data_IF_284724847894
#
_entry.id   IF_284724847894
#
_cell.length_a   1.000
_cell.length_b   1.000
_cell.length_c   1.000
_cell.angle_alpha   90.00
_cell.angle_beta   90.00
_cell.angle_gamma   90.00
#
_symmetry.space_group_name_H-M   'P 1'
#
loop_
_entity.id
_entity.type
_entity.pdbx_description
1 polymer ?
#
# COMPACT_ATOMS: atom_id res chain seq x y z
N UNK A 1 17.94 30.01 0.01
CA UNK A 1 17.74 29.08 -0.65
C UNK A 1 17.99 27.68 -0.32
N UNK A 2 19.23 27.43 0.27
CA UNK A 2 19.86 26.09 0.36
C UNK A 2 19.13 25.17 1.64
N UNK A 3 18.58 26.53 2.71
CA UNK A 3 17.63 26.07 3.68
C UNK A 3 16.99 25.59 3.72
N UNK A 4 16.27 25.66 1.96
CA UNK A 4 14.85 25.35 1.91
C UNK A 4 15.07 23.86 1.01
N UNK A 5 16.08 23.37 0.70
CA UNK A 5 16.56 22.60 -0.43
C UNK A 5 16.62 21.67 0.99
N UNK A 6 17.47 21.84 1.87
CA UNK A 6 18.01 20.80 3.52
C UNK A 6 17.06 20.52 3.97
N UNK A 7 15.51 21.41 4.29
CA UNK A 7 14.15 21.09 5.12
C UNK A 7 13.25 20.11 3.98
N UNK A 8 13.68 20.09 3.00
CA UNK A 8 12.70 19.29 1.88
C UNK A 8 13.36 17.95 1.44
N UNK A 9 14.60 18.14 1.81
CA UNK A 9 14.99 16.75 1.92
C UNK A 9 14.73 15.72 0.54
N UNK A 10 14.35 14.40 0.58
CA UNK A 10 13.61 13.77 -0.27
C UNK A 10 12.15 14.04 -0.82
N UNK A 11 11.43 14.86 -0.05
CA UNK A 11 10.04 15.20 -0.05
C UNK A 11 9.78 16.02 -1.53
N UNK A 12 8.72 15.96 -1.92
CA UNK A 12 8.47 16.54 -3.04
C UNK A 12 8.02 18.17 -2.21
N UNK A 13 7.37 18.07 -1.52
CA UNK A 13 6.94 19.57 -0.48
C UNK A 13 7.23 19.62 0.86
N UNK A 14 6.71 20.78 1.78
CA UNK A 14 6.76 21.12 2.94
C UNK A 14 5.83 21.82 3.45
N UNK A 15 5.09 21.68 4.44
CA UNK A 15 4.51 22.94 4.72
C UNK A 15 5.43 24.41 5.98
N UNK A 16 5.13 25.37 5.65
CA UNK A 16 5.68 26.60 6.04
C UNK A 16 5.70 26.69 7.40
N UNK A 17 4.47 26.52 8.22
CA UNK A 17 4.02 26.37 9.60
C UNK A 17 4.46 24.96 10.30
N UNK A 18 4.70 24.11 9.63
CA UNK A 18 4.98 22.35 10.08
C UNK A 18 6.23 21.49 9.03
N UNK A 19 7.39 22.24 9.31
CA UNK A 19 8.06 21.39 8.19
C UNK A 19 7.93 20.02 7.56
N UNK A 20 7.64 19.16 8.84
CA UNK A 20 7.24 17.85 8.76
C UNK A 20 5.98 17.06 8.00
N UNK A 21 5.45 18.05 7.63
CA UNK A 21 3.70 17.97 7.36
C UNK A 21 4.34 18.49 5.64
N UNK A 22 3.61 17.46 4.35
CA UNK A 22 3.90 17.43 3.43
C UNK A 22 2.46 18.14 2.76
N UNK A 23 2.76 18.63 1.36
CA UNK A 23 1.07 19.03 0.76
C UNK A 23 0.43 17.68 0.51
N UNK A 24 -0.38 17.61 0.76
CA UNK A 24 -1.79 16.38 -0.08
C UNK A 24 -2.64 16.33 -0.62
N UNK A 25 -3.50 15.95 -1.51
CA UNK A 25 -4.93 15.94 -1.89
C UNK A 25 -5.37 15.16 -0.78
N UNK A 26 -6.57 15.99 0.42
CA UNK A 26 -7.16 15.43 1.46
C UNK A 26 -8.73 14.88 0.09
N UNK A 27 -9.59 13.72 1.16
CA UNK A 27 -10.89 13.51 0.73
C UNK A 27 -11.91 14.63 1.02
N UNK A 28 -11.32 15.30 2.43
CA UNK A 28 -11.93 16.52 2.31
C UNK A 28 -11.74 17.65 1.54
N UNK A 29 -12.28 17.54 0.82
CA UNK A 29 -12.08 18.94 -0.84
C UNK A 29 -13.44 19.48 -0.77
N UNK A 30 -13.77 20.07 0.72
CA UNK A 30 -14.45 21.49 0.58
C UNK A 30 -14.74 22.38 -0.49
N UNK A 31 -13.93 23.06 -1.18
CA UNK A 31 -13.62 23.58 -2.31
C UNK A 31 -13.87 23.33 -3.56
N UNK A 32 -13.80 21.77 -3.42
CA UNK A 32 -13.72 20.83 -4.73
C UNK A 32 -12.94 21.87 -6.16
N UNK A 33 -11.63 21.94 -5.87
CA UNK A 33 -10.50 22.59 -6.64
C UNK A 33 -9.37 21.70 -6.26
N UNK A 34 -9.46 20.74 -5.51
CA UNK A 34 -8.03 19.33 -5.52
C UNK A 34 -7.12 20.44 -4.71
N UNK A 35 -7.51 21.39 -3.74
CA UNK A 35 -6.26 22.06 -3.70
C UNK A 35 -5.37 21.68 -2.83
N UNK A 36 -4.23 21.06 -2.41
CA UNK A 36 -3.40 20.51 -1.60
C UNK A 36 -3.15 21.05 -0.04
N UNK A 37 -3.52 20.23 0.90
CA UNK A 37 -3.39 21.06 2.33
C UNK A 37 -2.25 19.77 3.13
N UNK A 38 -1.44 20.80 3.69
CA UNK A 38 -0.59 20.32 4.86
C UNK A 38 -0.97 19.31 5.36
N UNK A 39 -0.71 17.62 5.37
CA UNK A 39 -0.86 16.83 6.15
C UNK A 39 0.37 15.72 6.29
N UNK A 40 -0.19 14.79 7.26
CA UNK A 40 0.48 13.39 7.06
C UNK A 40 -0.19 12.23 6.61
N UNK A 41 0.53 11.45 5.39
CA UNK A 41 -0.78 10.33 5.64
C UNK A 41 -0.23 9.02 6.69
N UNK A 42 -1.44 8.93 7.41
CA UNK A 42 -1.54 7.54 8.66
C UNK A 42 -2.07 6.27 7.81
N UNK A 43 -0.74 5.63 8.16
CA UNK A 43 -1.44 3.93 7.65
C UNK A 43 -1.40 3.74 9.54
N UNK A 44 -2.55 2.75 9.04
CA UNK A 44 -2.90 1.91 10.18
C UNK A 44 -2.79 0.25 9.79
N UNK A 45 -2.65 -0.42 11.07
CA UNK A 45 -2.81 -1.91 10.80
C UNK A 45 -3.20 -1.92 11.91
N UNK A 46 -4.57 -3.35 11.55
CA UNK A 46 -5.85 -3.87 12.12
C UNK A 46 -6.03 -5.06 12.23
N UNK A 47 -5.85 -5.97 13.30
CA UNK A 47 -6.56 -6.90 13.53
C UNK A 47 -8.21 -7.24 13.99
N UNK A 48 -8.78 -8.03 13.99
CA UNK A 48 -9.73 -7.83 14.55
C UNK A 48 -10.56 -6.06 15.50
N UNK A 49 -10.78 -5.42 14.36
CA UNK A 49 -10.77 -4.14 14.50
C UNK A 49 -9.62 -3.23 15.83
N UNK A 50 -8.80 -3.87 16.11
CA UNK A 50 -8.02 -3.21 16.98
C UNK A 50 -6.51 -2.49 16.30
N UNK A 51 -6.31 -1.35 16.56
CA UNK A 51 -4.76 -0.63 15.95
C UNK A 51 -3.90 -1.81 16.68
N UNK A 52 -3.25 -2.67 15.61
CA UNK A 52 -1.92 -3.28 16.24
C UNK A 52 -0.78 -2.19 15.76
N UNK A 53 -0.77 -1.39 14.69
CA UNK A 53 0.62 -0.54 14.42
C UNK A 53 0.02 0.42 13.47
N UNK A 54 0.87 1.38 13.58
CA UNK A 54 0.34 3.04 12.75
C UNK A 54 1.73 3.31 12.39
N UNK A 55 2.20 4.31 11.45
CA UNK A 55 2.95 4.84 11.14
C UNK A 55 2.55 6.53 10.26
N UNK A 56 3.69 7.06 10.07
CA UNK A 56 3.31 8.38 9.29
C UNK A 56 4.32 8.62 8.18
N UNK A 57 4.10 8.83 7.06
CA UNK A 57 4.80 9.18 6.02
C UNK A 57 4.39 10.22 5.35
N UNK A 58 5.47 10.99 4.64
CA UNK A 58 5.35 11.47 3.97
C UNK A 58 4.97 12.07 2.42
N UNK A 59 4.74 10.77 2.00
CA UNK A 59 4.56 10.11 0.71
C UNK A 59 2.71 10.38 0.64
N UNK A 60 2.36 10.83 -0.22
CA UNK A 60 0.88 11.47 -0.57
C UNK A 60 0.34 10.18 -1.40
N UNK A 61 1.28 8.97 -2.11
CA UNK A 61 0.75 7.43 -1.92
C UNK A 61 1.29 6.35 -1.32
N UNK A 62 0.12 5.67 -1.39
CA UNK A 62 0.50 4.64 -0.24
C UNK A 62 1.73 3.75 -0.52
N UNK A 63 1.92 3.55 -2.18
CA UNK A 63 2.76 2.46 -2.59
C UNK A 63 4.06 2.19 -2.02
N UNK A 64 4.77 3.82 -1.64
CA UNK A 64 6.00 3.54 -1.21
C UNK A 64 5.95 3.48 0.26
N UNK A 65 4.75 3.75 0.90
CA UNK A 65 4.77 3.31 2.72
C UNK A 65 4.53 1.92 3.00
N UNK A 66 4.58 1.06 1.97
CA UNK A 66 4.15 -0.36 2.44
C UNK A 66 5.59 -1.13 3.19
N UNK A 67 6.13 -0.72 2.66
CA UNK A 67 7.87 -1.79 2.88
C UNK A 67 8.04 -1.61 4.41
N UNK A 68 8.25 0.10 4.30
CA UNK A 68 8.53 0.64 5.64
C UNK A 68 7.36 0.19 6.69
N UNK A 69 6.13 -0.05 7.08
CA UNK A 69 5.06 -0.03 7.66
C UNK A 69 5.54 -1.45 7.91
N UNK A 70 5.77 -2.21 7.27
CA UNK A 70 5.85 -3.45 7.32
C UNK A 70 6.79 -4.10 8.43
N UNK A 71 8.42 -3.37 7.57
CA UNK A 71 9.43 -3.24 9.04
C UNK A 71 9.46 -2.89 9.69
N UNK A 72 8.53 -1.86 10.72
CA UNK A 72 8.45 -1.10 11.45
C UNK A 72 7.37 -1.86 12.23
N UNK A 73 6.53 -2.52 11.77
CA UNK A 73 5.67 -3.32 12.44
C UNK A 73 6.47 -4.85 12.46
N UNK A 74 7.05 -5.34 12.17
CA UNK A 74 8.35 -6.41 12.21
C UNK A 74 9.33 -6.10 13.77
N UNK A 75 10.09 -4.79 13.40
CA UNK A 75 11.01 -4.28 14.24
C UNK A 75 10.24 -4.11 15.47
N UNK A 76 8.69 -3.97 15.75
CA UNK A 76 7.87 -3.74 16.92
C UNK A 76 7.54 -5.06 18.08
N UNK A 77 7.34 -5.85 16.93
CA UNK A 77 7.67 -7.04 17.33
C UNK A 77 7.80 -8.52 17.34
N UNK A 78 9.10 -8.40 16.53
CA UNK A 78 10.07 -9.42 16.06
C UNK A 78 10.68 -9.86 17.70
N UNK A 79 10.78 -9.09 19.12
CA UNK A 79 11.23 -9.85 20.02
C UNK A 79 10.03 -10.46 20.54
N UNK A 80 9.37 -10.50 20.20
CA UNK A 80 8.04 -11.31 21.33
C UNK A 80 7.54 -12.22 20.39
N UNK A 81 7.68 -12.63 19.52
CA UNK A 81 6.63 -13.45 18.38
C UNK A 81 7.87 -14.09 17.35
N UNK A 82 7.73 -15.54 17.60
CA UNK A 82 8.37 -16.38 16.27
C UNK A 82 7.77 -16.20 14.88
N UNK A 83 6.67 -15.85 14.55
CA UNK A 83 6.20 -15.17 13.45
C UNK A 83 5.32 -13.77 13.74
N UNK A 84 6.23 -13.21 13.32
CA UNK A 84 5.09 -12.06 13.27
C UNK A 84 4.07 -11.28 11.91
N UNK A 85 4.52 -11.87 10.93
CA UNK A 85 3.27 -11.50 9.92
C UNK A 85 3.25 -12.30 8.69
N UNK A 86 2.85 -13.48 8.41
CA UNK A 86 2.47 -14.61 7.49
C UNK A 86 1.65 -14.22 6.29
N UNK A 87 0.51 -13.34 6.55
CA UNK A 87 -0.15 -12.07 5.11
C UNK A 87 -0.70 -11.11 5.42
N UNK A 88 -1.17 -10.48 4.40
CA UNK A 88 -1.10 -8.92 4.52
C UNK A 88 -2.25 -8.40 3.56
N UNK A 89 -3.10 -8.03 4.27
CA UNK A 89 -4.27 -7.49 3.29
C UNK A 89 -3.98 -6.44 3.08
N UNK A 90 -4.50 -5.43 2.02
CA UNK A 90 -4.48 -4.65 1.93
C UNK A 90 -5.31 -3.61 0.98
N UNK A 91 -5.15 -2.07 0.47
CA UNK A 91 -5.86 -1.75 -0.38
C UNK A 91 -5.15 -2.02 -1.82
N UNK A 92 -5.45 -1.52 -3.23
CA UNK A 92 -4.88 -1.50 -4.37
C UNK A 92 -4.24 -0.74 -4.67
N UNK A 93 -3.99 0.79 -3.91
CA UNK A 93 -2.89 1.77 -3.38
C UNK A 93 -1.11 0.94 -3.03
N UNK A 94 -1.35 -0.14 -2.56
CA UNK A 94 -0.12 -1.46 -2.29
C UNK A 94 0.05 -2.16 -3.23
N UNK A 95 -0.93 -2.37 -4.22
CA UNK A 95 -0.05 -3.08 -5.65
C UNK A 95 0.47 -3.16 -6.41
N UNK A 96 1.82 -2.97 -6.11
CA UNK A 96 2.77 -2.76 -7.44
C UNK A 96 3.89 -4.00 -7.06
N UNK A 97 4.60 -3.67 -8.38
CA UNK A 97 5.76 -4.86 -8.58
C UNK A 97 6.64 -5.13 -7.38
N UNK A 98 7.11 -4.02 -7.06
CA UNK A 98 8.46 -3.45 -5.55
C UNK A 98 7.35 -4.57 -4.38
N UNK A 99 6.28 -3.93 -4.32
CA UNK A 99 5.84 -4.87 -3.10
C UNK A 99 5.71 -6.01 -2.95
N UNK A 100 5.34 -6.33 -4.36
CA UNK A 100 5.01 -8.22 -4.35
C UNK A 100 6.38 -8.59 -4.26
N UNK A 101 6.92 -8.26 -4.55
CA UNK A 101 9.04 -9.00 -4.63
C UNK A 101 8.90 -8.79 -3.10
N UNK A 102 8.43 -7.70 -2.61
CA UNK A 102 8.67 -7.40 -1.36
C UNK A 102 8.62 -8.77 -0.64
N UNK A 103 6.99 -8.59 -0.38
CA UNK A 103 6.24 -9.86 0.25
C UNK A 103 6.79 -11.02 -0.44
N UNK A 104 6.97 -11.63 -1.44
CA UNK A 104 7.26 -12.82 -2.09
C UNK A 104 9.05 -13.13 -0.78
N UNK A 105 9.68 -12.14 -1.06
CA UNK A 105 11.30 -12.62 -0.59
C UNK A 105 10.94 -12.42 0.62
N UNK A 106 10.10 -12.04 1.79
CA UNK A 106 9.48 -12.37 2.84
C UNK A 106 9.02 -13.51 2.75
N UNK A 107 8.13 -13.87 2.46
CA UNK A 107 7.35 -15.19 2.55
C UNK A 107 6.27 -15.01 3.40
N UNK A 108 5.66 -13.54 2.52
CA UNK A 108 3.99 -13.06 2.96
C UNK A 108 3.24 -13.30 2.39
N UNK A 109 1.95 -13.61 2.16
CA UNK A 109 0.91 -13.82 1.39
C UNK A 109 0.54 -12.53 1.38
N UNK A 110 0.26 -12.25 -0.01
CA UNK A 110 -0.49 -10.79 -0.76
C UNK A 110 -1.74 -10.63 -1.02
N UNK A 111 -2.31 -10.91 -0.35
CA UNK A 111 -4.31 -10.33 -0.28
C UNK A 111 -4.10 -9.28 -0.43
N UNK A 112 -3.63 -8.37 -1.43
CA UNK A 112 -3.01 -7.03 -2.00
C UNK A 112 -3.73 -6.96 -3.44
N UNK A 113 -5.30 -6.44 -3.47
CA UNK A 113 -5.15 -6.11 -5.02
C UNK A 113 -4.41 -5.33 -5.72
N UNK A 114 -4.22 -5.42 -6.91
CA UNK A 114 -3.65 -4.81 -7.99
C UNK A 114 -4.65 -3.38 -8.58
N UNK A 115 -3.98 -2.71 -9.07
CA UNK A 115 -5.27 -1.55 -9.84
C UNK A 115 -6.03 -1.58 -10.64
N UNK A 116 -5.85 -2.76 -11.05
CA UNK A 116 -6.85 -3.12 -12.01
C UNK A 116 -7.37 -4.31 -12.04
N UNK A 117 -7.53 -4.46 -10.85
CA UNK A 117 -8.02 -5.80 -10.27
C UNK A 117 -9.83 -6.12 -10.94
N UNK A 118 -10.84 -4.90 -10.43
CA UNK A 118 -11.88 -4.92 -10.32
C UNK A 118 -12.40 -4.70 -11.75
N UNK A 119 -11.31 -3.70 -12.50
CA UNK A 119 -11.89 -2.93 -14.06
C UNK A 119 -11.88 -4.60 -14.89
N UNK A 120 -10.58 -5.41 -14.56
CA UNK A 120 -10.48 -6.55 -15.65
C UNK A 120 -11.35 -7.85 -15.23
N UNK A 121 -12.16 -7.46 -14.32
CA UNK A 121 -13.36 -8.33 -14.06
C UNK A 121 -14.63 -8.24 -14.86
N UNK A 122 -14.92 -6.38 -15.24
CA UNK A 122 -15.95 -5.75 -15.82
C UNK A 122 -16.09 -7.25 -17.48
N UNK A 123 -17.24 -7.18 -17.98
CA UNK A 123 -17.61 -7.37 -19.44
C UNK A 123 -17.11 -7.28 -20.18
N UNK A 124 -17.14 -6.07 -20.35
CA UNK A 124 -16.43 -4.76 -21.41
C UNK A 124 -14.59 -4.95 -21.30
N UNK A 125 -14.17 -5.04 -20.21
CA UNK A 125 -12.84 -4.92 -19.96
C UNK A 125 -12.57 -6.77 -20.53
N UNK A 126 -13.16 -7.83 -20.62
CA UNK A 126 -12.76 -9.07 -20.78
C UNK A 126 -13.19 -9.13 -22.22
N UNK A 127 -14.21 -8.72 -22.77
CA UNK A 127 -14.30 -9.00 -23.89
C UNK A 127 -13.53 -7.97 -24.85
N UNK A 128 -12.44 -6.77 -24.84
CA UNK A 128 -12.06 -5.82 -25.28
C UNK A 128 -10.86 -6.47 -26.07
N UNK A 129 -10.64 -6.98 -27.12
CA UNK A 129 -9.61 -8.02 -27.63
C UNK A 129 -8.38 -6.89 -27.73
N UNK A 130 -8.57 -5.69 -27.75
CA UNK A 130 -7.42 -4.59 -28.53
C UNK A 130 -6.76 -4.21 -27.42
N UNK A 131 -6.92 -5.20 -25.70
CA UNK A 131 -6.28 -4.82 -24.65
C UNK A 131 -5.29 -5.78 -24.55
N UNK A 132 -3.64 -4.82 -24.29
CA UNK A 132 -2.33 -6.38 -24.99
C UNK A 132 -2.71 -7.22 -23.34
N UNK A 133 -3.02 -6.81 -22.27
CA UNK A 133 -3.63 -7.99 -21.23
C UNK A 133 -4.32 -8.93 -21.61
N UNK A 134 -5.16 -8.82 -22.69
CA UNK A 134 -6.03 -10.17 -23.08
C UNK A 134 -5.60 -10.64 -24.46
N UNK A 135 -4.60 -10.49 -24.83
CA UNK A 135 -3.44 -11.17 -25.38
C UNK A 135 -3.30 -12.01 -25.64
N UNK A 136 -3.51 -13.39 -26.45
CA UNK A 136 -2.69 -14.49 -25.89
C UNK A 136 -1.26 -14.54 -25.78
N UNK A 137 -0.35 -15.05 -25.08
CA UNK A 137 0.81 -15.13 -24.83
C UNK A 137 1.31 -16.78 -24.83
N UNK A 138 2.22 -16.90 -26.09
CA UNK A 138 3.09 -18.41 -25.89
C UNK A 138 4.32 -17.89 -25.40
N UNK A 139 4.26 -18.90 -24.38
CA UNK A 139 5.45 -18.80 -23.36
C UNK A 139 6.84 -19.87 -24.07
N UNK A 140 6.36 -20.62 -25.00
CA UNK A 140 7.47 -21.84 -25.47
C UNK A 140 8.14 -20.98 -26.62
N UNK A 141 7.56 -20.18 -27.17
CA UNK A 141 8.13 -19.59 -28.42
C UNK A 141 8.10 -18.08 -28.73
N UNK A 142 8.29 -17.68 -27.18
CA UNK A 142 8.29 -16.72 -27.21
C UNK A 142 7.61 -15.04 -27.45
N UNK A 143 6.25 -15.08 -27.93
CA UNK A 143 5.17 -14.05 -28.80
C UNK A 143 3.91 -14.08 -28.04
N UNK A 144 3.31 -12.78 -28.09
CA UNK A 144 2.36 -12.50 -28.69
C UNK A 144 1.13 -12.82 -29.74
N UNK A 145 -0.62 -12.57 -29.56
CA UNK A 145 -0.77 -12.85 -30.62
C UNK A 145 -1.76 -11.44 -30.64
N UNK A 146 -1.57 -10.46 -31.70
CA UNK A 146 -2.49 -9.68 -32.16
C UNK A 146 -4.03 -9.80 -32.46
N UNK A 147 -5.23 -9.43 -31.94
CA UNK A 147 -6.85 -9.24 -32.57
C UNK A 147 -6.85 -9.83 -34.12
N UNK A 148 -5.99 -9.50 -35.11
CA UNK A 148 -5.76 -10.04 -36.60
C UNK A 148 -5.07 -11.21 -36.75
N UNK A 149 -4.59 -11.81 -35.58
CA UNK A 149 -4.04 -13.37 -35.35
C UNK A 149 -2.63 -13.39 -36.06
N UNK A 150 -1.74 -12.22 -36.38
CA UNK A 150 -0.58 -11.95 -36.70
C UNK A 150 0.30 -11.86 -35.21
N UNK A 151 1.23 -12.91 -35.05
CA UNK A 151 2.30 -12.81 -34.35
C UNK A 151 2.85 -11.43 -33.67
N UNK A 152 3.34 -11.20 -32.55
CA UNK A 152 4.04 -9.78 -32.29
C UNK A 152 5.08 -10.64 -31.46
N UNK A 153 6.15 -10.61 -32.14
CA UNK A 153 7.80 -10.91 -31.81
C UNK A 153 8.57 -10.16 -30.67
N UNK A 154 9.03 -10.48 -30.07
CA UNK A 154 10.01 -9.93 -29.33
C UNK A 154 11.05 -9.25 -29.92
N UNK A 155 11.17 -7.46 -29.73
CA UNK A 155 11.95 -6.96 -30.87
C UNK A 155 13.19 -6.15 -29.59
N UNK A 156 13.04 -6.58 -28.18
CA UNK A 156 13.98 -6.45 -26.93
C UNK A 156 13.41 -5.95 -25.85
N UNK A 157 14.57 -5.93 -24.82
CA UNK A 157 14.04 -5.65 -23.56
C UNK A 157 14.72 -4.32 -22.95
N UNK A 158 14.27 -3.82 -21.69
CA UNK A 158 14.43 -2.80 -21.66
C UNK A 158 14.25 -3.19 -19.45
N UNK A 159 14.35 -1.61 -19.26
CA UNK A 159 14.10 -1.47 -17.50
C UNK A 159 12.99 -0.28 -17.34
N UNK A 160 12.64 -0.35 -16.39
CA UNK A 160 11.75 0.92 -16.18
C UNK A 160 12.03 1.27 -14.54
N UNK A 161 12.56 2.19 -14.26
CA UNK A 161 12.91 2.87 -12.85
C UNK A 161 11.69 3.55 -12.35
N UNK A 162 11.67 3.16 -11.01
CA UNK A 162 10.19 3.73 -10.31
C UNK A 162 10.80 4.92 -9.63
N UNK A 163 9.96 5.89 -9.17
CA UNK A 163 10.58 6.88 -7.98
C UNK A 163 11.12 6.12 -6.44
N UNK A 164 10.60 5.08 -6.20
CA UNK A 164 11.42 4.52 -5.20
C UNK A 164 13.38 3.92 -5.18
N UNK A 165 13.47 3.88 -7.16
CA UNK A 165 14.32 3.83 -7.39
C UNK A 165 14.43 2.32 -7.80
N UNK A 166 13.54 1.77 -7.82
CA UNK A 166 13.13 0.10 -7.90
C UNK A 166 13.05 0.01 -9.34
N UNK A 167 13.73 -1.05 -9.86
CA UNK A 167 13.99 -1.60 -11.24
C UNK A 167 13.52 -2.46 -11.81
N UNK A 168 12.38 -2.45 -12.57
CA UNK A 168 11.78 -3.47 -13.77
C UNK A 168 11.94 -3.96 -14.62
N UNK A 169 11.93 -5.16 -15.07
CA UNK A 169 12.44 -5.76 -16.38
C UNK A 169 11.03 -5.57 -17.13
N UNK A 170 11.49 -4.93 -18.78
CA UNK A 170 10.08 -5.41 -19.44
C UNK A 170 11.01 -5.89 -20.57
N UNK A 171 9.96 -6.50 -21.22
CA UNK A 171 9.88 -7.17 -22.76
C UNK A 171 9.60 -6.19 -23.99
N UNK A 172 9.78 -6.09 -24.96
CA UNK A 172 9.15 -5.24 -25.81
C UNK A 172 8.97 -6.21 -27.31
N UNK A 173 7.01 -6.62 -27.30
CA UNK A 173 6.94 -7.01 -28.46
C UNK A 173 6.17 -6.01 -29.54
N UNK A 174 6.27 -6.63 -30.72
CA UNK A 174 6.03 -5.81 -31.53
C UNK A 174 5.57 -6.59 -32.77
N UNK A 175 4.27 -6.64 -33.57
CA UNK A 175 3.70 -6.74 -34.54
C UNK A 175 4.27 -6.59 -36.00
N UNK A 176 4.01 -7.96 -36.55
CA UNK A 176 5.19 -8.17 -37.71
C UNK A 176 4.64 -6.49 -38.89
N UNK A 177 3.44 -6.86 -39.22
CA UNK A 177 2.87 -5.64 -40.66
C UNK A 177 1.59 -5.21 -39.94
N UNK A 178 1.48 -3.74 -39.94
CA UNK A 178 -0.09 -3.49 -39.28
C UNK A 178 -0.34 -2.31 -40.92
N UNK A 179 0.20 -2.23 -41.65
CA UNK A 179 -0.23 -1.37 -42.49
C UNK A 179 -1.31 -2.01 -43.56
N UNK A 180 -2.51 -1.20 -43.65
CA UNK A 180 -3.68 -1.62 -44.35
C UNK A 180 -4.51 -2.45 -43.31
N UNK A 181 -4.34 -2.68 -41.98
CA UNK A 181 -4.86 -4.06 -41.43
C UNK A 181 -6.45 -2.98 -41.08
N UNK A 182 -7.21 -3.38 -41.13
CA UNK A 182 -9.05 -3.04 -41.15
C UNK A 182 -9.21 -2.94 -39.72
N UNK A 183 -8.26 -3.60 -38.60
CA UNK A 183 -9.10 -3.74 -37.23
C UNK A 183 -7.88 -1.88 -36.87
N UNK A 184 -7.06 -1.33 -37.87
CA UNK A 184 -6.17 -0.66 -37.09
C UNK A 184 -6.96 0.46 -36.38
N UNK A 185 -7.90 1.37 -36.40
CA UNK A 185 -8.77 2.32 -35.72
C UNK A 185 -9.44 2.12 -34.48
N UNK A 186 -9.52 0.71 -34.16
CA UNK A 186 -9.61 0.34 -32.96
C UNK A 186 -8.55 -0.69 -32.07
N UNK A 187 -7.36 -0.57 -32.48
CA UNK A 187 -6.38 -1.57 -31.98
C UNK A 187 -5.09 -0.31 -31.55
N UNK A 188 -4.63 0.28 -32.06
CA UNK A 188 -3.52 1.58 -31.54
C UNK A 188 -3.53 2.49 -32.58
N UNK A 189 -3.21 3.82 -32.23
CA UNK A 189 -2.95 4.85 -32.65
C UNK A 189 -1.82 5.68 -33.11
N UNK A 190 -0.54 4.76 -32.52
CA UNK A 190 0.61 5.06 -33.01
C UNK A 190 1.42 5.29 -34.54
N UNK A 191 2.16 5.77 -34.76
CA UNK A 191 3.22 5.72 -36.10
C UNK A 191 3.65 4.08 -36.20
N UNK A 192 3.56 3.34 -37.57
CA UNK A 192 4.60 2.25 -37.56
C UNK A 192 3.36 0.87 -36.74
N UNK A 193 4.33 -0.36 -36.54
CA UNK A 193 3.00 -1.05 -36.55
C UNK A 193 3.10 -1.30 -34.44
N UNK A 194 2.27 -2.01 -33.77
CA UNK A 194 1.81 -2.15 -33.06
C UNK A 194 3.01 -2.44 -31.91
N UNK A 195 3.42 -1.88 -30.96
CA UNK A 195 4.49 -2.59 -29.71
C UNK A 195 3.73 -2.37 -28.60
N UNK A 196 3.97 -3.55 -27.82
CA UNK A 196 3.14 -3.40 -26.47
C UNK A 196 4.63 -3.76 -25.50
N UNK A 197 4.09 -3.19 -24.69
CA UNK A 197 5.34 -3.10 -23.10
C UNK A 197 4.87 -4.03 -22.42
N UNK A 198 5.63 -5.31 -21.82
CA UNK A 198 5.24 -6.48 -20.89
C UNK A 198 6.28 -6.76 -19.80
N UNK A 199 5.83 -6.60 -18.58
CA UNK A 199 6.34 -6.90 -17.59
C UNK A 199 5.93 -8.37 -16.91
N UNK A 200 6.91 -9.33 -17.04
CA UNK A 200 6.38 -10.74 -16.88
C UNK A 200 6.63 -11.01 -15.54
N UNK A 201 7.42 -10.58 -14.67
CA UNK A 201 7.28 -10.23 -13.31
C UNK A 201 6.32 -10.19 -12.62
N UNK A 202 5.54 -8.98 -12.85
CA UNK A 202 4.38 -8.25 -12.27
C UNK A 202 3.25 -9.15 -12.78
N UNK A 203 3.81 -8.96 -14.31
CA UNK A 203 2.31 -10.57 -14.41
C UNK A 203 1.94 -11.89 -13.74
N UNK A 204 3.59 -12.52 -13.57
CA UNK A 204 3.54 -13.24 -12.59
C UNK A 204 2.79 -13.21 -11.21
N UNK A 205 3.05 -12.38 -10.81
CA UNK A 205 2.54 -11.72 -9.23
C UNK A 205 1.13 -11.06 -9.04
N UNK A 206 0.64 -10.51 -10.48
CA UNK A 206 -1.01 -10.57 -10.60
C UNK A 206 -1.83 -11.72 -10.67
N UNK A 207 -1.58 -12.84 -11.47
CA UNK A 207 -1.95 -14.28 -11.15
C UNK A 207 -1.69 -14.83 -10.23
N UNK A 208 -1.02 -14.95 -9.15
CA UNK A 208 -0.97 -15.28 -8.08
C UNK A 208 -1.80 -14.61 -7.32
N UNK A 209 -1.64 -13.23 -7.13
CA UNK A 209 -2.68 -11.98 -6.40
C UNK A 209 -3.93 -12.86 -6.94
N UNK A 210 -4.38 -12.50 -7.90
CA UNK A 210 -5.95 -13.13 -8.53
C UNK A 210 -6.16 -14.87 -7.63
N UNK A 211 -5.36 -15.36 -8.03
CA UNK A 211 -5.68 -17.23 -7.59
C UNK A 211 -5.80 -16.79 -5.71
N UNK A 212 -5.04 -16.70 -5.48
CA UNK A 212 -5.09 -15.77 -3.85
C UNK A 212 -6.51 -15.14 -3.63
N UNK A 213 -6.81 -14.19 -4.08
CA UNK A 213 -7.64 -13.19 -3.97
C UNK A 213 -9.01 -14.10 -4.20
N UNK A 214 -9.38 -14.90 -4.86
CA UNK A 214 -10.51 -15.59 -5.89
C UNK A 214 -10.96 -17.21 -5.05
N UNK A 215 -9.32 -17.08 -4.02
CA UNK A 215 -9.42 -18.35 -3.02
C UNK A 215 -10.75 -18.20 -1.65
N UNK A 216 -10.94 -19.53 -0.96
CA UNK A 216 -12.12 -19.24 -0.26
C UNK A 216 -11.58 -18.06 0.94
N UNK A 217 -10.56 -18.09 1.56
CA UNK A 217 -9.68 -17.65 2.11
C UNK A 217 -9.18 -16.19 1.77
N UNK A 218 -9.28 -15.39 0.46
CA UNK A 218 -9.34 -14.20 0.03
C UNK A 218 -10.60 -13.57 -0.15
N UNK A 219 -11.69 -14.59 -0.09
CA UNK A 219 -12.99 -13.90 -0.31
C UNK A 219 -13.21 -13.81 1.00
N UNK A 220 -12.96 -14.62 2.07
CA UNK A 220 -13.17 -14.19 3.69
C UNK A 220 -11.86 -12.83 3.93
N UNK A 221 -10.96 -12.86 3.80
CA UNK A 221 -10.18 -11.64 4.07
C UNK A 221 -10.78 -10.33 3.37
N UNK A 222 -11.54 -10.10 1.53
CA UNK A 222 -11.92 -9.06 1.05
C UNK A 222 -13.32 -9.07 1.68
N UNK A 223 -14.06 -9.65 2.37
CA UNK A 223 -15.33 -9.68 3.07
C UNK A 223 -14.93 -8.82 4.21
N UNK A 224 -13.82 -9.07 4.80
CA UNK A 224 -13.62 -8.48 6.41
C UNK A 224 -13.03 -6.97 6.07
N UNK A 225 -12.82 -6.84 4.78
CA UNK A 225 -12.19 -4.99 4.67
C UNK A 225 -12.87 -3.92 5.45
N UNK A 226 -14.44 -3.78 4.80
CA UNK A 226 -14.96 -3.06 5.12
C UNK A 226 -15.26 -3.64 6.75
N UNK A 227 -14.68 -3.98 7.28
CA UNK A 227 -15.03 -4.16 8.89
C UNK A 227 -13.98 -4.09 9.64
N UNK A 228 -12.86 -4.19 9.22
CA UNK A 228 -11.33 -4.16 9.84
C UNK A 228 -11.10 -2.69 9.57
N UNK A 229 -10.14 -2.12 8.35
CA UNK A 229 -9.54 -0.80 8.94
C UNK A 229 -10.51 0.40 8.65
N UNK A 230 -11.74 0.15 7.75
CA UNK A 230 -12.90 1.08 7.20
C UNK A 230 -13.74 1.24 8.55
N UNK A 231 -13.98 0.38 9.87
CA UNK A 231 -14.81 0.73 10.71
C UNK A 231 -13.76 1.50 11.77
N UNK A 232 -12.67 1.26 11.94
CA UNK A 232 -11.82 2.32 12.72
C UNK A 232 -11.36 3.32 12.61
N UNK A 233 -11.45 3.82 11.26
CA UNK A 233 -11.19 4.72 10.87
C UNK A 233 -12.98 5.61 10.34
N UNK A 234 -13.54 4.60 10.36
CA UNK A 234 -15.21 5.93 9.99
C UNK A 234 -15.44 5.86 11.96
N UNK A 235 -14.96 4.89 13.10
CA UNK A 235 -15.39 5.29 14.40
C UNK A 235 -14.52 6.80 14.75
N UNK A 236 -13.68 6.76 14.68
CA UNK A 236 -12.32 7.90 14.91
C UNK A 236 -12.63 9.06 14.20
N UNK A 237 -13.17 8.72 13.20
CA UNK A 237 -13.49 10.54 12.42
C UNK A 237 -14.85 10.46 13.19
N UNK A 238 -15.96 9.77 12.53
CA UNK A 238 -17.42 9.80 12.72
C UNK A 238 -17.81 10.24 14.09
N UNK A 239 -17.14 9.45 14.79
CA UNK A 239 -17.83 9.19 15.68
C UNK A 239 -17.14 9.67 17.46
N UNK A 240 -15.62 9.58 17.39
CA UNK A 240 -14.79 10.62 18.12
C UNK A 240 -14.54 11.64 17.26
N UNK A 241 -14.99 12.08 16.30
CA UNK A 241 -14.67 13.49 15.77
C UNK A 241 -12.78 14.31 15.72
N UNK A 242 -12.25 12.99 15.53
CA UNK A 242 -10.77 12.79 15.92
C UNK A 242 -10.77 13.24 13.59
N UNK A 243 -10.43 14.35 13.27
CA UNK A 243 -10.45 14.51 11.90
C UNK A 243 -9.56 15.53 11.43
N UNK A 244 -8.56 15.91 12.25
CA UNK A 244 -7.38 16.30 12.22
C UNK A 244 -6.24 16.57 13.26
N UNK A 245 -5.48 16.24 13.44
CA UNK A 245 -4.03 16.23 14.10
C UNK A 245 -3.85 17.76 15.04
N UNK A 246 -3.90 17.88 16.41
CA UNK A 246 -3.71 18.68 16.88
C UNK A 246 -2.35 19.45 17.70
N UNK A 247 -1.25 18.55 17.14
CA UNK A 247 -0.09 19.27 17.24
C UNK A 247 0.57 19.12 15.80
N UNK A 248 1.87 19.76 15.93
CA UNK A 248 2.52 20.92 14.32
C UNK A 248 4.20 19.22 15.15
N UNK A 249 4.89 18.60 13.83
CA UNK A 249 6.08 17.84 13.87
C UNK A 249 5.73 16.27 14.09
N UNK A 250 6.31 15.62 13.60
CA UNK A 250 6.46 14.29 13.30
C UNK A 250 6.00 13.41 14.86
N UNK A 251 7.10 14.17 15.74
CA UNK A 251 6.85 13.51 16.89
C UNK A 251 5.88 13.35 18.20
N UNK A 252 5.03 15.10 18.08
CA UNK A 252 3.92 15.28 18.37
C UNK A 252 2.73 14.78 18.10
N UNK A 253 2.47 14.55 16.63
CA UNK A 253 1.69 14.16 16.26
C UNK A 253 1.60 12.19 16.54
N UNK A 254 2.64 11.97 16.46
CA UNK A 254 2.68 10.07 16.85
C UNK A 254 2.61 10.04 18.06
N UNK A 255 2.70 11.15 19.34
CA UNK A 255 2.20 10.91 20.26
C UNK A 255 1.08 11.24 20.70
N UNK A 256 -0.06 12.23 20.43
CA UNK A 256 -1.32 12.52 19.84
C UNK A 256 -1.88 11.30 19.61
N UNK A 257 -1.48 10.90 18.24
CA UNK A 257 -2.44 9.17 17.88
C UNK A 257 -1.94 8.32 18.73
N UNK A 258 -0.95 8.47 19.01
CA UNK A 258 -0.61 6.95 20.00
C UNK A 258 -1.53 6.76 21.21
N UNK A 259 -1.88 8.23 21.76
CA UNK A 259 -2.76 8.02 22.67
C UNK A 259 -4.24 8.37 22.45
N UNK A 260 -4.25 8.53 21.60
CA UNK A 260 -6.02 8.22 20.66
C UNK A 260 -6.30 6.51 20.41
N UNK A 261 -4.94 5.78 20.12
CA UNK A 261 -4.78 4.79 19.28
C UNK A 261 -5.40 3.40 20.77
N UNK A 262 -4.22 4.20 21.75
CA UNK A 262 -4.89 3.48 23.06
C UNK A 262 -5.70 3.22 23.46
N UNK A 263 -6.15 4.69 23.89
CA UNK A 263 -7.98 5.14 24.20
C UNK A 263 -8.62 4.23 22.92
N UNK A 264 -8.79 4.44 21.92
CA UNK A 264 -9.50 3.61 21.09
C UNK A 264 -9.52 2.11 21.47
N UNK A 265 -8.58 1.60 21.67
CA UNK A 265 -8.01 0.18 21.83
C UNK A 265 -8.97 -0.43 22.81
N UNK A 266 -8.67 0.34 24.34
CA UNK A 266 -9.04 0.07 25.61
C UNK A 266 -10.75 0.37 25.37
N UNK A 267 -11.22 1.25 25.25
CA UNK A 267 -13.02 1.69 24.63
C UNK A 267 -13.64 0.28 24.45
N UNK A 268 -12.57 -0.03 23.38
CA UNK A 268 -13.29 -1.44 22.38
C UNK A 268 -12.94 -2.63 23.35
N UNK A 269 -12.08 -2.97 24.22
CA UNK A 269 -11.76 -3.78 24.78
C UNK A 269 -13.17 -4.19 26.16
N UNK A 270 -13.00 -3.03 26.45
CA UNK A 270 -14.64 -2.83 27.81
C UNK A 270 -15.65 -3.35 27.14
N UNK A 271 -15.93 -2.91 25.98
CA UNK A 271 -17.20 -2.86 25.47
C UNK A 271 -17.27 -4.20 24.94
N UNK A 272 -16.00 -5.34 24.42
CA UNK A 272 -16.65 -6.91 24.08
C UNK A 272 -16.43 -7.36 25.56
N UNK A 273 -15.75 -6.63 26.72
CA UNK A 273 -16.10 -7.62 27.96
C UNK A 273 -17.14 -7.53 28.60
N UNK A 274 -18.15 -6.44 28.16
CA UNK A 274 -19.72 -6.16 28.36
C UNK A 274 -20.48 -7.73 27.41
N UNK A 275 -20.43 -7.49 26.61
CA UNK A 275 -20.68 -8.51 25.43
C UNK A 275 -20.58 -9.87 25.88
N UNK A 276 -19.46 -10.80 26.39
CA UNK A 276 -18.73 -11.67 26.42
C UNK A 276 -19.30 -12.49 27.83
N UNK A 277 -20.07 -13.12 27.86
CA UNK A 277 -20.15 -14.43 28.89
C UNK A 277 -19.09 -14.52 29.50
N UNK A 278 -19.26 -14.23 31.25
CA UNK A 278 -17.96 -14.44 32.38
C UNK A 278 -17.47 -16.25 32.46
N UNK A 279 -17.92 -16.75 31.22
CA UNK A 279 -17.46 -18.25 31.31
C UNK A 279 -16.48 -18.54 30.26
N UNK A 280 -15.94 -17.78 28.94
CA UNK A 280 -15.03 -18.15 28.24
C UNK A 280 -13.65 -18.02 28.43
N UNK A 281 -12.98 -18.80 28.54
CA UNK A 281 -11.61 -19.14 28.62
C UNK A 281 -10.86 -18.19 27.02
N UNK A 282 -11.57 -18.15 25.94
CA UNK A 282 -11.05 -17.47 25.05
C UNK A 282 -11.51 -15.71 25.39
N UNK A 283 -11.54 -15.47 26.20
CA UNK A 283 -11.57 -14.00 26.74
C UNK A 283 -10.25 -13.45 27.44
N UNK A 284 -9.52 -14.93 27.99
CA UNK A 284 -8.27 -13.88 28.66
C UNK A 284 -7.31 -13.87 27.84
N UNK A 285 -7.16 -15.01 26.46
CA UNK A 285 -5.69 -14.64 25.90
C UNK A 285 -6.38 -13.73 24.69
N UNK A 286 -7.36 -13.21 24.46
CA UNK A 286 -7.65 -11.99 23.71
C UNK A 286 -7.12 -11.05 24.45
N UNK A 287 -7.67 -10.70 26.11
CA UNK A 287 -7.22 -9.63 26.71
C UNK A 287 -5.49 -10.03 26.67
N UNK A 288 -4.86 -10.80 27.27
CA UNK A 288 -3.60 -10.96 26.70
C UNK A 288 -2.60 -10.10 25.61
N UNK A 289 -3.16 -10.69 24.21
CA UNK A 289 -2.46 -10.52 22.99
C UNK A 289 -2.57 -8.34 23.01
N UNK A 290 -4.30 -8.57 23.47
CA UNK A 290 -4.29 -6.81 23.47
C UNK A 290 -3.37 -6.24 24.71
N UNK A 291 -2.62 -6.53 25.56
CA UNK A 291 -2.23 -5.63 26.77
C UNK A 291 -0.80 -5.76 26.10
N UNK A 292 -0.80 -7.07 25.59
CA UNK A 292 0.81 -6.51 24.54
C UNK A 292 0.78 -5.36 23.98
N UNK A 293 -0.20 -5.46 22.93
CA UNK A 293 -0.52 -4.17 21.77
C UNK A 293 -0.20 -2.73 22.26
N UNK A 294 -1.11 -3.00 23.68
CA UNK A 294 -1.16 -1.51 24.32
C UNK A 294 0.65 -0.86 24.83
N UNK A 295 0.76 -2.17 25.76
CA UNK A 295 2.31 -1.42 26.32
C UNK A 295 3.57 -1.12 25.05
N UNK A 296 3.32 -2.15 23.54
CA UNK A 296 4.24 -1.61 23.16
C UNK A 296 3.99 -0.15 22.12
N UNK A 297 3.04 0.33 22.34
CA UNK A 297 2.85 1.69 21.80
C UNK A 297 3.69 2.43 22.55
N UNK A 298 3.82 2.16 23.35
CA UNK A 298 4.95 2.86 24.42
C UNK A 298 6.51 3.02 24.13
N UNK A 299 6.83 2.06 23.33
CA UNK A 299 8.33 1.97 23.14
C UNK A 299 8.72 2.46 21.46
N UNK A 300 8.17 3.31 21.38
CA UNK A 300 9.30 4.11 20.55
C UNK A 300 10.08 4.70 21.35
N UNK A 301 11.44 3.84 21.50
CA UNK A 301 12.51 4.38 21.58
C UNK A 301 13.32 5.70 20.68
N UNK A 302 12.70 7.01 21.13
CA UNK A 302 13.50 7.63 20.59
C UNK A 302 15.15 8.01 20.85
N UNK A 303 15.01 7.34 19.98
CA UNK A 303 16.81 6.93 19.79
C UNK A 303 17.24 8.47 18.61
N UNK A 304 17.15 9.45 19.73
CA UNK A 304 18.19 10.83 19.30
C UNK A 304 19.58 10.39 19.46
N UNK A 305 20.10 10.76 18.73
CA UNK A 305 21.52 10.42 18.70
C UNK A 305 22.11 11.33 19.92
N UNK A 306 22.86 10.30 20.37
CA UNK A 306 24.16 10.77 20.94
C UNK A 306 25.06 11.12 20.21
N UNK A 307 25.18 12.55 19.12
CA UNK A 307 26.06 12.56 18.39
C UNK A 307 26.20 14.22 18.55
N UNK A 308 26.19 15.16 19.82
CA UNK A 308 26.38 16.43 19.37
C UNK A 308 26.26 16.92 21.19
N UNK A 309 27.51 16.73 21.62
CA UNK A 309 28.05 17.75 22.99
C UNK A 309 29.34 17.15 23.65
N UNK A 310 30.22 17.37 22.75
CA UNK A 310 32.12 17.38 23.25
C UNK A 310 32.68 18.38 22.49
N UNK A 311 32.22 19.94 22.22
CA UNK A 311 33.25 20.69 22.01
C UNK A 311 32.54 21.90 22.64
N UNK A 312 32.91 22.13 23.83
CA UNK A 312 32.84 23.18 24.62
C UNK A 312 33.41 23.05 26.29
N UNK A 313 34.91 23.02 26.21
CA UNK A 313 35.49 22.81 27.51
C UNK A 313 37.22 23.32 26.98
N UNK A 314 37.97 23.82 26.98
CA UNK A 314 39.12 23.89 26.98
C UNK A 314 39.82 24.51 25.62
#
# INVERSE_FOLDING_TARGET
YEKHLKILGNRNSYSKTDPDATFMRLKDDHMQNGQLKPAYNLQIGTENQFITHFDFFSNPTDFLTFKPFVNGFRERFSGNFDTVLNSVVADSGYGSEENYDFMELNEIEPFVKFPYFHKEQKKAFKNNAFIAQNLFYNSQKDYFVCPMGQHMEKTGEGSRKSDSGFISKVSYYEAKNCKGCPLKGLCYNAKGNRRIEVNHNLNRHKERVRQLLTSKEGLYHRSKRPIEPESVFGQGKSNKQYYRFRHFGKDLITMDFAIFAIAFNMGKMYNKGKITPKNSQKSADLLKINLLVLIFIQNHTINHAETTNLKLAA
#
